data_IF_124395307205
#
_entry.id   IF_124395307205
#
_cell.length_a   1.000
_cell.length_b   1.000
_cell.length_c   1.000
_cell.angle_alpha   90.00
_cell.angle_beta   90.00
_cell.angle_gamma   90.00
#
_symmetry.space_group_name_H-M   'P 1'
#
loop_
_entity.id
_entity.type
_entity.pdbx_description
1 polymer ?
#
# COMPACT_ATOMS: atom_id res chain seq x y z
N UNK A 1 -2.81 4.67 -2.78
CA UNK A 1 -3.31 3.13 -3.32
C UNK A 1 -4.72 3.27 -2.77
N UNK A 2 -5.57 2.27 -2.99
CA UNK A 2 -6.99 2.37 -3.02
C UNK A 2 -7.22 0.73 -2.16
N UNK A 3 -8.00 0.78 -0.92
CA UNK A 3 -8.65 -0.23 0.03
C UNK A 3 -10.13 -0.50 -0.48
N UNK A 4 -10.45 -1.90 -0.55
CA UNK A 4 -11.72 -2.13 -0.60
C UNK A 4 -12.55 -3.12 -0.17
N UNK A 5 -12.20 -2.85 1.27
CA UNK A 5 -12.62 -4.13 1.90
C UNK A 5 -11.52 -5.15 2.09
N UNK A 6 -11.72 -5.81 1.15
CA UNK A 6 -11.23 -7.15 1.36
C UNK A 6 -9.40 -7.58 1.88
N UNK A 7 -9.33 -6.80 2.52
CA UNK A 7 -7.44 -6.21 2.73
C UNK A 7 -7.46 -5.98 4.64
N UNK A 8 -8.79 -6.58 5.14
CA UNK A 8 -8.29 -6.11 6.62
C UNK A 8 -7.30 -6.77 7.73
N UNK A 9 -7.03 -7.95 7.19
CA UNK A 9 -6.83 -9.23 7.58
C UNK A 9 -4.82 -9.06 8.21
N UNK A 10 -4.80 -8.51 7.31
CA UNK A 10 -2.97 -8.08 7.47
C UNK A 10 -2.54 -6.95 7.27
N UNK A 11 -1.39 -6.64 7.99
CA UNK A 11 -0.94 -5.43 8.07
C UNK A 11 0.01 -5.12 6.53
N UNK A 12 -0.96 -4.81 5.48
CA UNK A 12 -0.46 -4.80 4.08
C UNK A 12 0.60 -3.79 3.71
N UNK A 13 0.86 -3.00 4.07
CA UNK A 13 1.65 -1.89 3.97
C UNK A 13 2.68 -2.24 4.54
N UNK A 14 2.86 -2.12 5.62
CA UNK A 14 4.40 -2.63 6.49
C UNK A 14 4.92 -4.31 6.46
N UNK A 15 3.92 -4.87 5.65
CA UNK A 15 4.54 -5.99 5.03
C UNK A 15 5.10 -5.82 3.40
N UNK A 16 4.84 -4.86 2.86
CA UNK A 16 5.26 -4.28 1.66
C UNK A 16 6.08 -3.83 1.88
N UNK A 17 6.20 -2.73 3.04
CA UNK A 17 7.94 -2.03 3.05
C UNK A 17 8.79 -2.83 3.62
N UNK A 18 8.58 -3.91 4.54
CA UNK A 18 9.83 -4.60 4.73
C UNK A 18 10.28 -5.73 3.34
N UNK A 19 9.77 -5.48 2.20
CA UNK A 19 10.46 -6.70 1.05
C UNK A 19 11.62 -5.87 0.75
N UNK A 20 11.65 -4.32 0.95
CA UNK A 20 12.37 -2.99 0.28
C UNK A 20 13.46 -2.34 1.42
N UNK A 21 14.22 -1.48 0.74
CA UNK A 21 14.80 -0.36 1.13
C UNK A 21 14.53 0.74 1.01
N UNK A 22 13.99 1.21 0.81
CA UNK A 22 13.62 2.40 1.01
C UNK A 22 12.14 3.08 1.95
N UNK A 23 12.45 3.76 2.24
CA UNK A 23 11.09 5.05 3.16
C UNK A 23 10.06 4.88 2.36
N UNK A 24 9.11 4.73 3.20
CA UNK A 24 7.46 4.98 3.31
C UNK A 24 7.47 6.23 4.05
N UNK A 25 6.34 7.24 3.44
CA UNK A 25 5.59 8.50 3.88
C UNK A 25 4.62 8.44 3.57
N UNK A 26 3.44 8.39 4.46
CA UNK A 26 2.31 8.79 4.11
C UNK A 26 2.40 10.35 4.45
N UNK A 27 1.36 11.02 2.84
CA UNK A 27 1.00 11.78 2.79
C UNK A 27 -0.08 12.70 3.12
N UNK A 28 -1.08 11.61 2.90
CA UNK A 28 -2.46 11.80 2.71
C UNK A 28 -2.94 10.29 3.30
N UNK A 29 -4.17 10.02 4.25
CA UNK A 29 -4.72 9.11 4.66
C UNK A 29 -6.22 9.18 4.80
N UNK A 30 -6.88 8.73 4.05
CA UNK A 30 -8.50 8.85 4.16
C UNK A 30 -9.23 7.20 4.16
N UNK A 31 -8.91 6.52 5.27
CA UNK A 31 -9.47 5.44 5.60
C UNK A 31 -10.29 4.98 6.03
N UNK A 32 -11.37 4.63 6.05
CA UNK A 32 -12.63 4.13 6.68
C UNK A 32 -12.25 2.70 7.43
N UNK A 33 -12.86 2.17 8.77
CA UNK A 33 -13.47 0.51 8.64
C UNK A 33 -15.04 0.50 8.52
N UNK A 34 -15.07 -0.23 7.58
CA UNK A 34 -16.77 -0.47 7.14
C UNK A 34 -16.89 -2.06 7.35
N UNK A 35 -18.12 -2.36 7.12
CA UNK A 35 -18.63 -3.60 7.40
C UNK A 35 -17.73 -4.70 6.83
N UNK A 36 -17.02 -4.49 5.52
CA UNK A 36 -16.85 -4.72 4.67
C UNK A 36 -15.09 -5.15 4.66
N UNK A 37 -14.66 -4.45 5.57
CA UNK A 37 -13.37 -3.92 6.17
C UNK A 37 -12.56 -2.40 5.46
N UNK A 38 -11.36 -2.27 5.88
CA UNK A 38 -11.34 -1.30 5.27
C UNK A 38 -11.22 -0.45 3.93
N UNK A 39 -11.88 0.63 3.85
CA UNK A 39 -12.12 1.32 2.43
C UNK A 39 -11.78 2.49 2.61
N UNK A 40 -10.81 3.38 1.09
CA UNK A 40 -10.73 4.29 1.00
C UNK A 40 -9.75 3.97 0.28
N UNK A 41 -8.84 5.58 0.76
CA UNK A 41 -7.53 5.76 -0.04
C UNK A 41 -6.57 6.32 0.91
N UNK A 42 -4.97 5.64 0.35
CA UNK A 42 -3.91 6.77 0.87
C UNK A 42 -3.00 7.39 0.04
N UNK A 43 -2.25 8.20 0.10
CA UNK A 43 -1.46 9.07 -0.80
C UNK A 43 -0.14 8.63 -0.04
N UNK A 44 1.05 7.93 -0.50
CA UNK A 44 1.97 7.36 -0.24
C UNK A 44 3.55 8.02 -0.78
N UNK A 45 4.42 8.72 -0.56
CA UNK A 45 5.32 9.23 -1.24
C UNK A 45 6.31 8.21 -0.81
N UNK A 46 7.47 7.45 -2.13
CA UNK A 46 8.38 6.43 -1.50
C UNK A 46 9.70 7.31 -2.30
N UNK A 47 10.57 7.13 -1.42
CA UNK A 47 12.14 7.60 -1.96
C UNK A 47 13.31 6.69 -1.51
N UNK A 48 14.16 6.77 -2.51
CA UNK A 48 15.54 6.22 -2.84
C UNK A 48 15.20 4.87 -3.38
N UNK A 49 14.30 4.16 -3.71
CA UNK A 49 14.32 2.56 -3.93
C UNK A 49 15.03 2.79 -5.47
N UNK A 50 15.02 1.62 -6.41
CA UNK A 50 15.13 1.30 -7.36
C UNK A 50 14.31 0.50 -8.12
N UNK A 51 13.87 0.93 -9.46
CA UNK A 51 12.85 -0.15 -9.93
C UNK A 51 12.47 -1.61 -9.63
N UNK A 52 13.05 -2.04 -9.55
CA UNK A 52 13.07 -3.53 -8.77
C UNK A 52 12.17 -3.63 -7.70
N UNK A 53 12.77 -2.54 -6.72
CA UNK A 53 11.78 -2.56 -5.46
C UNK A 53 10.61 -2.15 -5.73
N UNK A 54 10.38 -0.85 -6.52
CA UNK A 54 9.26 -0.34 -6.54
C UNK A 54 8.39 -1.53 -7.19
N UNK A 55 8.64 -2.27 -7.93
CA UNK A 55 7.97 -2.98 -8.66
C UNK A 55 7.51 -4.02 -7.52
N UNK A 56 8.35 -5.06 -6.68
CA UNK A 56 8.68 -5.85 -5.59
C UNK A 56 7.36 -4.86 -4.73
N UNK A 57 7.53 -3.74 -4.49
CA UNK A 57 6.62 -3.58 -3.42
C UNK A 57 4.69 -3.17 -4.02
N UNK A 58 5.08 -2.93 -5.19
CA UNK A 58 3.90 -2.82 -5.99
C UNK A 58 2.96 -4.17 -5.81
N UNK A 59 3.66 -4.97 -6.49
CA UNK A 59 2.96 -6.65 -6.68
C UNK A 59 2.74 -6.83 -5.73
N UNK A 60 3.47 -6.92 -4.30
CA UNK A 60 2.98 -7.27 -3.01
C UNK A 60 1.99 -6.69 -2.89
N UNK A 61 1.40 -5.11 -3.04
CA UNK A 61 0.41 -4.88 -2.63
C UNK A 61 -0.84 -5.05 -3.60
N UNK A 62 -0.61 -5.56 -4.77
CA UNK A 62 -1.37 -5.92 -5.94
C UNK A 62 -2.05 -7.51 -5.83
N UNK A 63 -1.01 -8.01 -4.94
CA UNK A 63 -1.25 -9.37 -4.74
C UNK A 63 -2.12 -9.35 -3.48
N UNK A 64 -2.37 -8.79 -2.49
CA UNK A 64 -3.07 -8.19 -1.34
C UNK A 64 -4.51 -7.50 -1.41
N UNK A 65 -4.93 -7.52 -2.86
CA UNK A 65 -5.58 -6.68 -3.87
C UNK A 65 -6.09 -5.30 -2.86
N UNK A 66 -4.97 -4.31 -3.03
CA UNK A 66 -4.85 -2.97 -3.03
C UNK A 66 -4.57 -2.76 -4.14
N UNK A 67 -5.39 -1.63 -4.44
CA UNK A 67 -5.10 -0.83 -5.91
C UNK A 67 -3.81 0.08 -6.00
N UNK A 68 -2.99 -0.12 -6.49
CA UNK A 68 -2.13 0.83 -6.79
C UNK A 68 -2.04 1.80 -7.78
N UNK A 69 -2.17 3.26 -7.96
CA UNK A 69 -2.05 3.66 -8.88
C UNK A 69 -0.81 4.81 -8.52
N UNK A 70 0.40 5.40 -9.70
CA UNK A 70 1.18 6.10 -9.61
C UNK A 70 0.98 7.04 -10.46
N UNK A 71 1.55 8.45 -9.65
CA UNK A 71 0.76 9.91 -9.94
C UNK A 71 2.13 10.39 -10.51
#
# INVERSE_FOLDING_TARGET
LSFTGNNAEQPTIINAARLVPFEISIVESNISQSSVGPMGVTYIHISGGVDSDYNKFVTYLTDNNVIVEVL
#
